data_IF_488648208891
#
_entry.id   IF_488648208891
#
_cell.length_a   1.000
_cell.length_b   1.000
_cell.length_c   1.000
_cell.angle_alpha   90.00
_cell.angle_beta   90.00
_cell.angle_gamma   90.00
#
_symmetry.space_group_name_H-M   'P 1'
#
loop_
_entity.id
_entity.type
_entity.pdbx_description
1 polymer ?
#
# COMPACT_ATOMS: atom_id res chain seq x y z
N UNK A 1 4.38 4.58 -3.26
CA UNK A 1 4.35 3.41 -4.15
C UNK A 1 4.48 3.10 -5.20
N UNK A 2 4.40 4.00 -6.42
CA UNK A 2 4.97 3.62 -7.79
C UNK A 2 6.17 2.93 -7.48
N UNK A 3 7.37 4.32 -6.59
CA UNK A 3 8.45 3.88 -5.95
C UNK A 3 8.32 2.69 -5.35
N UNK A 4 8.17 2.44 -4.41
CA UNK A 4 8.17 1.20 -4.16
C UNK A 4 7.78 -0.34 -4.95
N UNK A 5 6.57 -0.05 -5.28
CA UNK A 5 6.49 -1.14 -6.55
C UNK A 5 7.69 -1.20 -7.27
N UNK A 6 8.24 -0.71 -7.69
CA UNK A 6 9.67 -0.73 -8.68
C UNK A 6 10.54 -1.12 -7.85
N UNK A 7 10.66 -0.57 -6.86
CA UNK A 7 12.36 -0.96 -5.87
C UNK A 7 12.30 -2.72 -5.26
N UNK A 8 11.21 -2.78 -5.21
CA UNK A 8 10.50 -4.33 -4.56
C UNK A 8 10.40 -5.08 -5.74
N UNK A 9 10.35 -4.68 -7.53
CA UNK A 9 11.05 -5.97 -8.23
C UNK A 9 12.26 -5.55 -8.47
N UNK A 10 13.00 -4.70 -8.32
CA UNK A 10 14.77 -4.38 -8.84
C UNK A 10 14.88 -5.17 -7.44
N UNK A 11 14.36 -5.22 -6.59
CA UNK A 11 14.97 -6.24 -5.27
C UNK A 11 15.19 -7.74 -5.09
N UNK A 12 13.81 -8.06 -5.73
CA UNK A 12 13.48 -9.02 -6.39
C UNK A 12 13.87 -9.68 -7.41
N UNK A 13 14.75 -9.07 -8.12
CA UNK A 13 15.53 -9.23 -9.09
C UNK A 13 14.77 -9.67 -10.75
N UNK A 14 13.54 -8.99 -10.85
CA UNK A 14 12.51 -9.14 -11.99
C UNK A 14 12.38 -7.77 -12.55
N UNK A 15 12.78 -7.80 -14.14
CA UNK A 15 12.91 -6.79 -14.74
C UNK A 15 11.30 -6.47 -14.93
N UNK A 16 11.13 -5.37 -15.01
CA UNK A 16 9.48 -5.01 -15.36
C UNK A 16 8.71 -5.25 -16.58
N UNK A 17 9.57 -5.07 -17.14
CA UNK A 17 9.10 -4.90 -18.65
C UNK A 17 9.08 -6.42 -19.54
N UNK A 18 9.42 -7.95 -18.41
CA UNK A 18 8.98 -8.91 -18.28
C UNK A 18 7.60 -9.18 -18.11
N UNK A 19 7.12 -8.12 -17.36
CA UNK A 19 5.96 -8.73 -16.22
C UNK A 19 4.51 -8.09 -17.10
N UNK A 20 4.65 -7.39 -18.59
CA UNK A 20 3.47 -6.66 -19.33
C UNK A 20 2.82 -7.59 -19.81
N UNK A 21 1.78 -7.69 -19.54
CA UNK A 21 0.44 -8.62 -19.78
C UNK A 21 0.33 -9.58 -19.16
N UNK A 22 1.43 -10.00 -18.14
CA UNK A 22 1.51 -10.58 -17.35
C UNK A 22 0.34 -10.87 -15.90
N UNK A 23 -0.44 -12.25 -15.76
CA UNK A 23 -1.47 -11.64 -14.69
C UNK A 23 -0.52 -11.64 -13.52
N UNK A 24 -0.10 -10.41 -12.90
CA UNK A 24 0.51 -10.12 -12.08
C UNK A 24 -0.33 -9.22 -11.19
N UNK A 25 -0.42 -9.42 -10.08
CA UNK A 25 -1.67 -8.33 -8.85
C UNK A 25 -1.31 -7.74 -8.20
N UNK A 26 -1.72 -6.58 -7.96
CA UNK A 26 -1.74 -5.56 -7.13
C UNK A 26 -2.36 -5.52 -6.23
N UNK A 27 -1.88 -5.38 -5.10
CA UNK A 27 -2.57 -5.32 -3.77
C UNK A 27 -2.41 -4.36 -2.87
N UNK A 28 -3.01 -3.18 -2.71
CA UNK A 28 -2.40 -1.53 -2.38
C UNK A 28 -3.50 -1.42 -0.33
N UNK A 29 -2.66 -1.37 0.71
CA UNK A 29 -3.40 -0.94 1.67
C UNK A 29 -3.06 0.51 1.85
N UNK A 30 -4.35 1.20 1.78
CA UNK A 30 -4.72 2.61 1.87
C UNK A 30 -6.01 3.43 2.63
N UNK A 31 -5.53 3.83 3.66
CA UNK A 31 -6.79 4.07 4.50
C UNK A 31 -7.16 5.52 4.61
N UNK A 32 -6.30 6.90 4.23
CA UNK A 32 -6.64 7.85 4.32
C UNK A 32 -6.20 8.83 3.46
N UNK A 33 -7.30 9.74 2.51
CA UNK A 33 -7.38 10.11 1.56
C UNK A 33 -6.94 12.11 2.43
N UNK A 34 -6.21 12.10 2.93
CA UNK A 34 -6.14 13.39 3.26
C UNK A 34 -5.50 14.40 2.53
N UNK A 35 -4.84 14.12 1.19
CA UNK A 35 -3.92 15.24 0.59
C UNK A 35 -5.42 15.85 -0.49
N UNK A 36 -6.88 14.61 -0.75
CA UNK A 36 -8.32 14.95 -1.25
C UNK A 36 -8.48 16.28 -0.79
N UNK A 37 -8.75 16.36 0.49
CA UNK A 37 -8.97 17.71 1.58
C UNK A 37 -8.24 18.74 1.42
N UNK A 38 -6.95 18.98 1.01
CA UNK A 38 -6.25 19.78 0.64
C UNK A 38 -6.55 20.23 -0.72
N UNK A 39 -6.72 19.47 -1.60
CA UNK A 39 -6.80 19.63 -3.40
C UNK A 39 -8.55 20.58 -3.25
N UNK A 40 -9.16 19.89 -2.45
CA UNK A 40 -10.57 21.01 -2.48
C UNK A 40 -10.32 22.23 -1.68
N UNK A 41 -9.74 22.61 -0.53
CA UNK A 41 -9.80 23.48 -0.14
C UNK A 41 -9.55 24.89 -0.60
N UNK A 42 -8.99 24.69 -1.83
CA UNK A 42 -8.81 25.77 -2.87
C UNK A 42 -10.08 26.18 -3.58
N UNK A 43 -11.07 25.75 -3.55
CA UNK A 43 -12.74 25.75 -3.85
C UNK A 43 -12.47 25.22 -5.26
N UNK A 44 -13.53 24.87 -6.33
CA UNK A 44 -13.91 24.57 -7.70
C UNK A 44 -12.58 24.61 -8.48
N UNK A 45 -11.67 26.06 -8.29
CA UNK A 45 -11.02 26.21 -9.12
C UNK A 45 -9.90 25.75 -9.15
N UNK A 46 -9.68 24.87 -7.99
CA UNK A 46 -8.37 23.84 -7.86
C UNK A 46 -8.14 22.29 -8.34
N UNK A 47 -10.24 22.14 -8.85
CA UNK A 47 -9.94 21.10 -9.49
C UNK A 47 -10.03 20.67 -11.27
N UNK A 48 -9.01 20.05 -11.42
CA UNK A 48 -8.51 20.08 -13.12
C UNK A 48 -8.83 18.49 -13.49
N UNK A 49 -8.38 18.10 -15.00
CA UNK A 49 -8.45 16.62 -15.20
C UNK A 49 -7.82 16.21 -14.87
N UNK A 50 -6.55 16.07 -13.23
CA UNK A 50 -5.78 14.79 -12.99
C UNK A 50 -6.10 15.03 -11.49
N UNK A 51 -7.77 15.56 -10.87
CA UNK A 51 -7.62 15.24 -9.63
C UNK A 51 -8.08 14.30 -9.26
N UNK A 52 -9.58 13.80 -9.84
CA UNK A 52 -10.29 12.38 -9.68
C UNK A 52 -8.93 11.51 -9.71
N UNK A 53 -8.14 11.34 -10.81
CA UNK A 53 -6.82 10.53 -10.65
C UNK A 53 -5.65 10.42 -10.04
N UNK A 54 -5.88 11.59 -9.07
CA UNK A 54 -4.17 12.27 -8.38
C UNK A 54 -4.69 11.62 -6.91
N UNK A 55 -6.21 11.71 -6.61
CA UNK A 55 -6.56 11.53 -5.06
C UNK A 55 -6.93 9.76 -5.09
N UNK A 56 -8.01 9.88 -5.65
CA UNK A 56 -8.72 8.46 -5.93
C UNK A 56 -8.30 7.46 -5.43
N UNK A 57 -8.68 6.84 -4.09
CA UNK A 57 -7.89 5.53 -3.63
C UNK A 57 -7.34 4.20 -4.82
N UNK A 58 -8.66 3.91 -5.60
CA UNK A 58 -8.53 2.85 -6.34
C UNK A 58 -7.10 3.17 -7.02
N UNK A 59 -7.09 4.61 -7.78
CA UNK A 59 -6.12 4.91 -8.38
C UNK A 59 -4.27 4.33 -7.79
N UNK A 60 -4.56 4.00 -7.07
CA UNK A 60 -3.14 3.70 -5.93
C UNK A 60 -2.75 2.36 -7.25
N UNK A 61 -3.59 1.39 -6.64
CA UNK A 61 -2.98 -0.06 -7.12
C UNK A 61 -3.09 0.07 -8.67
N UNK A 62 -4.26 0.42 -9.36
CA UNK A 62 -4.23 0.64 -10.99
C UNK A 62 -3.38 1.42 -11.63
N UNK A 63 -2.84 2.25 -11.27
CA UNK A 63 -1.45 3.26 -11.70
C UNK A 63 -0.36 2.08 -11.56
N UNK A 64 -0.40 1.49 -10.95
CA UNK A 64 0.83 0.41 -10.91
C UNK A 64 0.87 -0.39 -11.77
N UNK A 65 -0.42 -1.36 -12.01
CA UNK A 65 -0.78 -2.10 -13.01
C UNK A 65 -0.86 -1.39 -14.18
N UNK A 66 -1.25 -0.08 -14.71
CA UNK A 66 -1.15 0.63 -15.46
C UNK A 66 0.31 0.57 -16.32
N UNK A 67 0.81 1.18 -15.72
CA UNK A 67 2.62 1.61 -15.51
C UNK A 67 3.62 0.55 -15.98
N UNK A 68 3.05 -0.37 -15.35
CA UNK A 68 4.12 -1.88 -15.58
C UNK A 68 3.49 -2.31 -16.44
N UNK A 69 2.62 -2.22 -17.00
CA UNK A 69 1.42 -3.32 -17.91
C UNK A 69 0.75 -4.69 -16.99
N UNK A 70 0.15 -4.85 -16.45
CA UNK A 70 0.27 -5.60 -15.57
C UNK A 70 -1.76 -5.89 -15.37
N UNK A 71 -1.77 -7.44 -15.73
CA UNK A 71 -3.21 -7.94 -16.12
C UNK A 71 -3.87 -8.96 -15.22
N UNK A 72 -3.27 -8.78 -13.78
CA UNK A 72 -4.25 -9.57 -12.90
C UNK A 72 -4.99 -8.70 -11.69
N UNK A 73 -5.39 -8.68 -10.93
CA UNK A 73 -6.18 -8.32 -10.06
C UNK A 73 -5.43 -7.15 -9.20
N UNK A 74 -5.78 -5.64 -9.54
CA UNK A 74 -5.62 -4.46 -9.01
C UNK A 74 -6.73 -3.87 -8.13
N UNK A 75 -6.74 -3.80 -6.71
CA UNK A 75 -7.26 -3.13 -5.96
C UNK A 75 -6.50 -2.37 -4.82
N UNK A 76 -7.33 -1.68 -4.13
CA UNK A 76 -6.95 -1.00 -3.00
C UNK A 76 -8.07 -1.08 -1.99
N UNK A 77 -7.22 -1.55 -0.86
CA UNK A 77 -7.91 -2.10 0.21
C UNK A 77 -8.00 -1.17 1.73
N UNK A 78 -8.83 -0.70 2.57
CA UNK A 78 -8.68 -0.05 3.50
C UNK A 78 -9.48 -0.73 4.93
N UNK A 79 -8.85 -1.49 5.81
CA UNK A 79 -9.37 -2.11 6.87
C UNK A 79 -8.99 -1.62 8.06
N UNK A 80 -8.41 -0.08 8.04
CA UNK A 80 -7.26 0.70 9.33
C UNK A 80 -6.37 -0.42 9.10
N UNK A 81 -5.47 -0.65 10.74
CA UNK A 81 -4.75 -0.59 11.08
C UNK A 81 -3.45 -1.86 10.14
N UNK A 82 -4.74 -2.95 10.22
CA UNK A 82 -4.44 -4.67 9.58
C UNK A 82 -4.46 -4.33 8.02
N UNK A 83 -4.81 -3.18 7.53
CA UNK A 83 -4.54 -3.02 5.98
C UNK A 83 -3.09 -3.67 5.07
N UNK A 84 -2.20 -3.27 5.48
CA UNK A 84 -0.93 -3.90 4.55
C UNK A 84 -1.19 -5.51 5.03
N UNK A 85 -1.88 -6.26 6.10
CA UNK A 85 -1.58 -7.33 6.19
C UNK A 85 -2.68 -8.08 5.90
N UNK A 86 -3.99 -7.26 5.32
CA UNK A 86 -4.91 -7.80 4.86
C UNK A 86 -4.91 -7.84 3.46
N UNK A 87 -3.77 -7.14 2.69
CA UNK A 87 -3.59 -7.12 1.60
C UNK A 87 -2.09 -7.93 1.13
N UNK A 88 -1.45 -8.57 2.05
CA UNK A 88 -0.89 -9.31 1.81
C UNK A 88 -1.60 -10.96 1.98
N UNK A 89 -2.28 -11.22 2.42
CA UNK A 89 -3.29 -12.13 2.67
C UNK A 89 -4.10 -12.07 0.95
N UNK A 90 -4.87 -11.38 0.85
CA UNK A 90 -5.59 -11.24 -0.33
C UNK A 90 -4.37 -11.55 -1.57
N UNK A 91 -2.99 -11.21 -1.13
CA UNK A 91 -2.39 -11.53 -2.47
C UNK A 91 -1.91 -13.51 -2.53
N UNK A 92 -1.82 -13.24 -1.43
CA UNK A 92 -1.26 -15.03 -0.65
C UNK A 92 -2.39 -15.77 -1.43
N UNK A 93 -3.79 -15.39 -1.24
CA UNK A 93 -5.38 -16.43 -2.00
C UNK A 93 -5.06 -15.98 -3.72
N UNK A 94 -4.67 -14.81 -3.94
CA UNK A 94 -4.82 -14.98 -5.44
C UNK A 94 -3.67 -15.35 -6.08
N UNK A 95 -2.68 -15.64 -5.32
CA UNK A 95 -1.51 -16.44 -5.65
C UNK A 95 -1.51 -18.38 -5.68
N UNK A 96 -2.44 -18.49 -4.83
CA UNK A 96 -2.76 -20.16 -4.64
C UNK A 96 -4.31 -20.50 -5.45
N UNK A 97 -5.08 -19.82 -5.75
CA UNK A 97 -5.95 -19.70 -6.65
C UNK A 97 -5.21 -19.69 -8.51
N UNK A 98 -4.03 -18.75 -8.38
CA UNK A 98 -3.63 -18.98 -10.18
C UNK A 98 -4.34 -17.56 -10.19
N UNK A 99 -5.38 -16.79 -9.93
CA UNK A 99 -5.31 -15.69 -10.30
C UNK A 99 -4.13 -14.42 -11.35
N UNK A 100 -2.91 -14.90 -10.00
CA UNK A 100 -1.96 -14.28 -10.33
C UNK A 100 -1.02 -15.45 -10.01
N UNK A 101 0.08 -14.90 -10.85
CA UNK A 101 1.64 -15.47 -10.86
C UNK A 101 2.87 -14.97 -9.76
N UNK A 102 2.48 -13.79 -9.90
CA UNK A 102 3.28 -12.92 -9.30
C UNK A 102 2.26 -11.74 -8.54
N UNK A 103 2.83 -11.69 -7.15
CA UNK A 103 2.05 -10.47 -6.65
C UNK A 103 2.19 -9.25 -6.18
N UNK A 104 2.01 -8.04 -6.59
CA UNK A 104 3.31 -6.86 -5.66
C UNK A 104 1.48 -6.84 -4.14
N UNK A 105 2.02 -6.67 -2.74
CA UNK A 105 1.61 -6.68 -2.03
C UNK A 105 1.68 -5.88 -1.08
N UNK A 106 1.38 -4.33 -0.82
CA UNK A 106 2.07 -3.68 0.50
C UNK A 106 0.88 -2.95 0.95
N UNK A 107 1.41 -1.95 1.66
CA UNK A 107 0.51 -0.79 2.28
C UNK A 107 1.26 0.77 2.27
N UNK A 108 0.95 2.02 2.34
CA UNK A 108 1.03 3.24 2.78
C UNK A 108 0.10 3.98 3.47
N UNK A 109 0.89 4.69 4.41
CA UNK A 109 0.34 5.80 5.59
C UNK A 109 1.06 7.06 5.67
N UNK A 110 0.37 8.25 4.88
CA UNK A 110 0.86 9.40 5.24
C UNK A 110 -0.24 10.56 6.02
N UNK A 111 0.75 11.26 6.96
CA UNK A 111 -0.24 12.09 7.88
C UNK A 111 0.06 13.64 7.27
N UNK A 112 -0.56 13.72 6.20
CA UNK A 112 -0.53 14.72 5.43
C UNK A 112 -1.60 15.97 6.14
N UNK A 113 -2.40 16.13 7.05
CA UNK A 113 -3.57 17.13 7.74
C UNK A 113 -3.49 17.04 9.06
N UNK A 114 -2.62 18.40 9.64
CA UNK A 114 -2.77 18.80 11.01
C UNK A 114 -4.50 18.16 11.80
N UNK A 115 -5.68 18.57 10.87
CA UNK A 115 -6.70 18.28 11.45
C UNK A 115 -7.43 17.33 11.36
N UNK A 116 -6.62 16.01 11.08
CA UNK A 116 -6.68 14.57 11.18
C UNK A 116 -6.15 14.60 12.16
N UNK A 117 -4.91 15.00 12.61
CA UNK A 117 -3.86 14.76 13.94
C UNK A 117 -4.92 15.65 15.00
N UNK A 118 -5.48 16.20 14.65
CA UNK A 118 -6.41 16.91 15.97
C UNK A 118 -7.75 15.65 15.92
N UNK A 119 -8.44 15.38 15.19
CA UNK A 119 -9.80 14.54 15.37
C UNK A 119 -8.92 13.14 15.68
N UNK A 120 -7.84 12.76 15.52
CA UNK A 120 -7.32 11.62 16.04
C UNK A 120 -7.37 11.55 17.56
N UNK A 121 -6.28 12.89 17.83
CA UNK A 121 -6.14 13.45 19.63
C UNK A 121 -7.42 13.31 20.54
N UNK A 122 -8.34 13.68 20.05
CA UNK A 122 -10.24 14.06 20.49
C UNK A 122 -10.25 12.53 20.84
N UNK A 123 -10.09 11.43 20.09
CA UNK A 123 -10.72 10.35 20.20
C UNK A 123 -9.85 9.79 21.68
N UNK A 124 -8.31 10.57 22.11
CA UNK A 124 -7.75 9.76 23.33
C UNK A 124 -7.14 8.79 23.39
N UNK A 125 -6.37 8.03 21.84
CA UNK A 125 -5.67 7.31 21.58
C UNK A 125 -4.34 7.76 21.68
N UNK A 126 -4.10 8.35 21.47
CA UNK A 126 -2.65 9.39 21.26
C UNK A 126 -1.90 9.46 22.71
N UNK A 127 -0.40 8.70 22.85
CA UNK A 127 0.32 9.30 24.07
C UNK A 127 0.75 10.52 23.96
N UNK A 128 0.22 11.25 25.13
CA UNK A 128 0.81 12.93 25.30
C UNK A 128 2.51 12.99 25.64
N UNK A 129 3.45 11.71 25.60
CA UNK A 129 4.69 11.81 25.34
C UNK A 129 5.57 11.88 24.16
N UNK A 130 4.20 11.79 23.30
CA UNK A 130 4.62 11.32 21.93
C UNK A 130 5.58 10.07 21.20
N UNK A 131 5.22 9.07 22.51
CA UNK A 131 6.06 7.65 22.56
C UNK A 131 4.85 6.61 22.21
N UNK A 132 5.38 5.56 21.58
CA UNK A 132 4.79 4.38 21.79
C UNK A 132 5.49 3.53 22.94
N UNK A 133 4.91 3.20 23.97
CA UNK A 133 5.77 2.47 25.08
C UNK A 133 4.87 0.74 24.85
N UNK A 134 5.28 0.05 24.14
CA UNK A 134 4.71 -1.46 23.57
C UNK A 134 5.26 -1.90 24.99
N UNK A 135 4.43 -2.89 25.87
CA UNK A 135 4.31 -4.05 26.73
C UNK A 135 5.30 -3.59 28.06
N UNK A 136 5.38 -1.94 28.20
CA UNK A 136 5.88 -1.28 29.15
C UNK A 136 4.26 -0.71 30.35
N UNK A 137 4.89 -0.32 31.51
CA UNK A 137 4.03 0.21 32.56
C UNK A 137 3.13 1.96 32.24
N UNK A 138 4.39 2.11 31.18
CA UNK A 138 4.39 3.51 30.90
C UNK A 138 3.15 3.53 29.85
N UNK A 139 2.64 2.63 29.37
CA UNK A 139 1.81 2.75 27.98
C UNK A 139 0.39 3.71 28.58
N UNK A 140 0.64 4.68 27.49
CA UNK A 140 -0.51 6.01 27.65
C UNK A 140 -1.18 6.14 26.10
N UNK A 141 -0.79 5.19 25.63
CA UNK A 141 -1.75 6.01 24.35
C UNK A 141 -0.37 5.30 22.87
N UNK A 142 -0.69 5.24 22.02
CA UNK A 142 0.27 5.47 19.94
C UNK A 142 0.45 7.09 19.82
N UNK A 143 1.39 6.75 19.04
CA UNK A 143 1.76 7.86 17.98
C UNK A 143 1.60 7.23 16.65
N UNK A 144 1.06 8.62 15.64
CA UNK A 144 0.85 8.08 14.47
C UNK A 144 2.43 8.07 13.85
N UNK A 145 2.46 6.99 12.99
CA UNK A 145 3.58 6.92 11.85
C UNK A 145 3.34 7.16 10.72
N UNK A 146 4.51 7.46 9.81
CA UNK A 146 4.12 7.56 8.38
C UNK A 146 5.47 6.12 7.45
N UNK A 147 4.52 5.92 6.85
CA UNK A 147 6.05 4.87 5.81
C UNK A 147 4.84 4.02 4.95
N UNK A 148 5.57 2.98 3.86
CA UNK A 148 5.03 2.23 3.27
C UNK A 148 6.07 0.87 2.87
N UNK A 149 5.63 -0.33 2.62
CA UNK A 149 6.42 -1.09 2.30
C UNK A 149 5.40 -1.54 0.69
N UNK A 150 6.16 -2.82 -0.05
CA UNK A 150 6.12 -3.15 -0.82
C UNK A 150 6.21 -5.14 -1.01
N UNK A 151 6.03 -5.56 -1.27
CA UNK A 151 6.62 -7.61 -1.17
C UNK A 151 6.14 -7.72 -2.86
N UNK A 152 7.21 -8.07 -3.00
CA UNK A 152 6.85 -9.33 -4.19
C UNK A 152 6.76 -10.84 -3.88
N UNK A 153 5.37 -11.26 -4.39
CA UNK A 153 5.08 -12.23 -3.50
C UNK A 153 5.16 -13.58 -4.71
N UNK A 154 5.29 -14.42 -4.36
CA UNK A 154 5.04 -15.76 -5.71
C UNK A 154 4.72 -17.06 -4.53
N UNK A 155 4.52 -17.69 -5.50
CA UNK A 155 4.12 -19.38 -4.64
C UNK A 155 5.53 -20.11 -4.24
N UNK A 156 5.95 -20.56 -3.47
CA UNK A 156 7.83 -21.10 -3.31
C UNK A 156 7.91 -22.13 -5.00
N UNK A 157 7.44 -23.33 -4.97
CA UNK A 157 7.26 -23.15 -6.09
C UNK A 157 7.32 -22.80 -7.32
N UNK A 158 7.13 -21.76 -7.39
CA UNK A 158 7.53 -21.26 -8.65
C UNK A 158 9.04 -20.38 -8.09
N UNK A 159 9.29 -19.45 -7.12
CA UNK A 159 10.27 -18.58 -6.93
C UNK A 159 11.87 -20.01 -6.78
N UNK A 160 11.32 -20.78 -6.80
CA UNK A 160 12.37 -21.89 -6.66
C UNK A 160 12.77 -22.18 -8.40
N UNK A 161 11.15 -22.54 -9.35
CA UNK A 161 11.39 -22.78 -10.65
C UNK A 161 12.16 -21.69 -11.40
N UNK A 162 12.29 -20.48 -10.74
CA UNK A 162 12.27 -19.38 -11.64
C UNK A 162 13.46 -18.57 -10.98
N UNK A 163 14.08 -19.48 -10.03
CA UNK A 163 15.42 -18.74 -9.67
C UNK A 163 15.46 -17.78 -8.57
N UNK A 164 14.56 -17.19 -8.18
CA UNK A 164 14.66 -15.97 -7.11
C UNK A 164 14.99 -15.82 -6.00
N UNK A 165 15.43 -14.78 -5.73
CA UNK A 165 16.04 -14.74 -4.31
C UNK A 165 14.77 -15.03 -3.19
N UNK A 166 14.90 -15.88 -2.45
CA UNK A 166 13.89 -16.18 -1.42
C UNK A 166 14.27 -15.49 0.11
N UNK A 167 13.47 -14.22 0.42
CA UNK A 167 13.48 -13.74 1.98
C UNK A 167 13.16 -14.70 2.97
N UNK A 168 12.25 -15.19 2.57
CA UNK A 168 10.92 -15.74 3.72
C UNK A 168 10.01 -16.16 2.84
N UNK A 169 9.40 -17.11 3.95
CA UNK A 169 7.90 -17.88 3.71
C UNK A 169 7.28 -17.89 4.59
#
# INVERSE_FOLDING_TARGET
VLELCWEALEDAGILPVSLKGSPTGVFVGAIWSEYSRLLFAGGPESVGQHTITGYHNSIIANRVSYVLGLGGPSLTLGSACSSGLATVHLACESLRRGESTLALAGAVNLNVLASSALGVSRLGVLSPDGRCYSFDARANGYVRGEGGAVFALKTLSRAIADGDPIHAV
#
